data_IF_998183406525
#
_entry.id   IF_998183406525
#
_cell.length_a   1.000
_cell.length_b   1.000
_cell.length_c   1.000
_cell.angle_alpha   90.00
_cell.angle_beta   90.00
_cell.angle_gamma   90.00
#
_symmetry.space_group_name_H-M   'P 1'
#
loop_
_entity.id
_entity.type
_entity.pdbx_description
1 polymer ?
#
# COMPACT_ATOMS: atom_id res chain seq x y z
N UNK A 1 -23.13 3.23 -37.78
CA UNK A 1 -22.12 3.88 -36.52
C UNK A 1 -22.11 2.65 -35.31
N UNK A 2 -20.85 1.71 -35.03
CA UNK A 2 -21.68 0.53 -34.09
C UNK A 2 -21.20 1.30 -32.31
N UNK A 3 -22.35 0.85 -31.79
CA UNK A 3 -22.48 1.28 -30.50
C UNK A 3 -21.11 0.46 -29.50
N UNK A 4 -20.39 1.32 -28.96
CA UNK A 4 -18.81 1.19 -28.17
C UNK A 4 -19.12 0.63 -26.82
N UNK A 5 -20.24 -0.35 -26.78
CA UNK A 5 -20.84 -0.78 -25.72
C UNK A 5 -20.19 -2.22 -25.49
N UNK A 6 -19.73 -2.77 -26.28
CA UNK A 6 -19.32 -4.12 -26.92
C UNK A 6 -17.94 -4.59 -27.62
N UNK A 7 -16.69 -3.59 -27.80
CA UNK A 7 -15.30 -4.02 -27.33
C UNK A 7 -14.85 -4.13 -26.18
N UNK A 8 -15.04 -5.59 -26.24
CA UNK A 8 -14.46 -6.32 -24.76
C UNK A 8 -13.50 -5.56 -24.13
N UNK A 9 -13.94 -4.88 -23.29
CA UNK A 9 -13.25 -4.15 -21.98
C UNK A 9 -13.52 -5.22 -20.51
N UNK A 10 -13.99 -6.19 -20.72
CA UNK A 10 -13.89 -7.05 -19.35
C UNK A 10 -14.80 -6.66 -18.56
N UNK A 11 -15.50 -5.28 -18.70
CA UNK A 11 -16.75 -4.90 -17.82
C UNK A 11 -17.76 -4.75 -17.93
N UNK A 12 -18.63 -5.27 -17.11
CA UNK A 12 -20.65 -5.57 -17.63
C UNK A 12 -21.14 -4.97 -16.36
N UNK A 13 -22.34 -4.25 -16.85
CA UNK A 13 -23.49 -4.21 -16.00
C UNK A 13 -24.05 -5.40 -15.29
N UNK A 14 -24.64 -5.08 -13.77
CA UNK A 14 -25.46 -6.57 -13.46
C UNK A 14 -26.65 -5.77 -13.50
N UNK A 15 -27.74 -6.58 -13.44
CA UNK A 15 -29.14 -6.84 -12.97
C UNK A 15 -29.16 -5.36 -12.04
N UNK A 16 -28.50 -5.69 -10.61
CA UNK A 16 -28.89 -4.92 -9.36
C UNK A 16 -28.08 -3.44 -9.66
N UNK A 17 -27.85 -3.11 -11.31
CA UNK A 17 -27.38 -1.58 -11.33
C UNK A 17 -26.29 -1.44 -11.14
N UNK A 18 -25.24 -2.42 -10.53
CA UNK A 18 -23.32 -2.51 -10.39
C UNK A 18 -23.03 -2.87 -11.34
N UNK A 19 -21.81 -2.64 -11.81
CA UNK A 19 -20.72 -2.96 -12.60
C UNK A 19 -19.49 -4.01 -12.16
N UNK A 20 -19.74 -5.24 -12.82
CA UNK A 20 -18.41 -6.17 -12.99
C UNK A 20 -17.41 -5.85 -13.96
N UNK A 21 -16.05 -6.03 -13.24
CA UNK A 21 -15.00 -5.83 -14.26
C UNK A 21 -14.45 -7.27 -14.13
N UNK A 22 -13.95 -8.40 -14.67
CA UNK A 22 -12.87 -9.58 -15.20
C UNK A 22 -11.85 -8.94 -15.66
N UNK A 23 -10.58 -9.46 -14.89
CA UNK A 23 -9.60 -9.84 -16.34
C UNK A 23 -8.94 -11.36 -15.56
N UNK A 24 -7.92 -11.73 -16.68
CA UNK A 24 -7.00 -13.09 -16.52
C UNK A 24 -5.70 -12.48 -15.99
N UNK A 25 -5.43 -13.19 -14.93
CA UNK A 25 -4.09 -12.81 -14.35
C UNK A 25 -2.78 -13.66 -15.28
N UNK A 26 -2.06 -12.99 -14.95
CA UNK A 26 -0.61 -14.00 -15.75
C UNK A 26 -0.36 -15.53 -15.08
N UNK A 27 -1.10 -15.88 -13.82
CA UNK A 27 -1.21 -16.93 -13.37
C UNK A 27 -2.38 -17.86 -14.11
N UNK A 28 -2.94 -17.25 -15.36
CA UNK A 28 -4.26 -17.96 -15.76
C UNK A 28 -5.43 -17.42 -15.44
N UNK A 29 -5.34 -17.42 -13.87
CA UNK A 29 -6.56 -17.58 -13.30
C UNK A 29 -7.43 -16.24 -13.79
N UNK A 30 -8.86 -16.36 -14.06
CA UNK A 30 -9.95 -15.36 -13.81
C UNK A 30 -9.62 -14.57 -12.39
N UNK A 31 -9.85 -13.19 -12.55
CA UNK A 31 -10.11 -12.23 -11.36
C UNK A 31 -11.00 -11.66 -11.89
N UNK A 32 -12.41 -11.07 -10.80
CA UNK A 32 -13.62 -10.27 -11.05
C UNK A 32 -13.71 -9.40 -9.44
N UNK A 33 -14.45 -8.33 -9.58
CA UNK A 33 -14.70 -7.50 -8.95
C UNK A 33 -16.03 -6.48 -9.27
N UNK A 34 -17.09 -6.17 -8.21
CA UNK A 34 -18.23 -5.41 -8.66
C UNK A 34 -17.55 -4.26 -8.07
N UNK A 35 -17.97 -2.87 -8.56
CA UNK A 35 -18.52 -1.30 -8.36
C UNK A 35 -19.61 -1.08 -8.02
N UNK A 36 -19.52 0.17 -7.85
CA UNK A 36 -21.18 0.81 -8.11
C UNK A 36 -21.11 2.20 -9.64
N UNK A 37 -19.81 2.20 -9.51
CA UNK A 37 -19.58 2.94 -10.58
C UNK A 37 -19.26 2.73 -11.77
N UNK A 38 -19.47 2.61 -13.27
CA UNK A 38 -18.69 2.30 -14.50
C UNK A 38 -17.15 2.71 -14.37
N UNK A 39 -16.97 3.89 -14.89
CA UNK A 39 -15.53 4.54 -14.67
C UNK A 39 -14.69 3.74 -13.37
N UNK A 40 -14.82 3.74 -11.80
CA UNK A 40 -14.34 2.63 -11.08
C UNK A 40 -13.99 1.57 -11.71
N UNK A 41 -14.68 1.22 -12.49
CA UNK A 41 -14.74 -0.37 -12.78
C UNK A 41 -13.59 -0.32 -13.84
N UNK A 42 -13.75 0.41 -14.51
CA UNK A 42 -12.99 0.49 -15.34
C UNK A 42 -11.14 1.24 -15.23
N UNK A 43 -11.51 2.07 -14.61
CA UNK A 43 -9.86 2.53 -14.01
C UNK A 43 -9.26 1.71 -13.23
N UNK A 44 -9.76 0.26 -12.21
CA UNK A 44 -9.51 -0.71 -11.43
C UNK A 44 -8.56 -1.58 -12.56
N UNK A 45 -9.62 -2.11 -13.86
CA UNK A 45 -9.23 -3.09 -14.93
C UNK A 45 -7.92 -1.87 -15.15
N UNK A 46 -7.57 -1.14 -15.87
CA UNK A 46 -6.52 -0.42 -16.66
C UNK A 46 -5.52 -0.94 -15.54
N UNK A 47 -5.88 -0.20 -14.12
CA UNK A 47 -4.48 -0.50 -13.30
C UNK A 47 -4.18 -2.06 -13.08
N UNK A 48 -5.13 -2.63 -12.99
CA UNK A 48 -4.98 -4.21 -12.86
C UNK A 48 -3.88 -4.78 -14.56
N UNK A 49 -4.16 -4.43 -15.05
CA UNK A 49 -3.55 -4.46 -16.70
C UNK A 49 -1.75 -3.57 -16.57
N UNK A 50 -1.95 -2.03 -16.11
CA UNK A 50 -0.59 -1.39 -16.04
C UNK A 50 0.18 -2.86 -15.09
N UNK A 51 -0.58 -3.08 -13.97
CA UNK A 51 0.73 -3.77 -12.55
C UNK A 51 1.21 -5.15 -13.72
N UNK A 52 0.40 -5.81 -14.60
CA UNK A 52 0.76 -6.66 -15.29
C UNK A 52 1.78 -6.11 -15.84
N UNK A 53 2.20 -5.20 -17.05
CA UNK A 53 2.80 -5.02 -17.94
C UNK A 53 4.02 -4.79 -17.40
N UNK A 54 4.08 -4.24 -15.76
CA UNK A 54 5.39 -3.87 -15.20
C UNK A 54 5.66 -4.87 -14.63
N UNK A 55 5.15 -5.95 -14.67
CA UNK A 55 6.00 -7.09 -13.91
C UNK A 55 5.65 -6.96 -12.22
N UNK A 56 4.76 -6.06 -11.79
CA UNK A 56 4.76 -5.81 -10.08
C UNK A 56 3.17 -6.26 -9.92
N UNK A 57 2.97 -7.01 -10.87
CA UNK A 57 1.38 -8.12 -10.28
C UNK A 57 1.48 -8.73 -8.94
N UNK A 58 0.86 -8.70 -7.99
CA UNK A 58 0.74 -9.19 -7.16
C UNK A 58 -1.31 -9.47 -7.31
N UNK A 59 -1.51 -11.19 -6.66
CA UNK A 59 -3.23 -11.26 -6.16
C UNK A 59 -3.79 -10.39 -5.77
N UNK A 60 -5.22 -9.83 -5.71
CA UNK A 60 -5.97 -8.91 -5.05
C UNK A 60 -6.01 -9.67 -3.71
N UNK A 61 -6.06 -10.47 -3.42
CA UNK A 61 -6.40 -11.35 -2.27
C UNK A 61 -5.07 -10.76 -1.12
N UNK A 62 -4.11 -11.33 -1.79
CA UNK A 62 -2.33 -10.96 -0.97
C UNK A 62 -2.22 -9.45 -0.91
N UNK A 63 -2.75 -8.60 -1.59
CA UNK A 63 -2.85 -6.70 -1.55
C UNK A 63 -3.73 -6.91 -0.18
N UNK A 64 -4.96 -6.88 -0.01
CA UNK A 64 -5.70 -7.15 1.13
C UNK A 64 -5.36 -7.37 2.31
N UNK A 65 -4.37 -8.47 2.22
CA UNK A 65 -3.66 -9.21 3.58
C UNK A 65 -2.85 -8.18 4.29
N UNK A 66 -2.99 -6.70 4.98
CA UNK A 66 -2.26 -6.31 5.43
C UNK A 66 -1.34 -7.32 6.08
N UNK A 67 0.10 -6.90 6.35
CA UNK A 67 1.01 -7.56 6.65
C UNK A 67 0.67 -7.54 8.37
N UNK A 68 0.15 -9.10 8.76
CA UNK A 68 -0.49 -9.38 10.29
C UNK A 68 0.71 -8.97 11.36
N UNK A 69 1.61 -9.04 10.48
CA UNK A 69 3.06 -8.95 11.48
C UNK A 69 4.13 -7.32 11.30
N UNK A 70 3.31 -6.44 11.01
CA UNK A 70 3.56 -4.68 10.94
C UNK A 70 2.96 -5.13 12.50
N UNK A 71 4.14 -5.37 13.06
CA UNK A 71 4.27 -5.24 14.67
C UNK A 71 3.92 -3.91 14.79
N UNK A 72 2.23 -3.27 15.50
CA UNK A 72 1.36 -2.26 15.70
C UNK A 72 2.37 -1.43 16.77
N UNK A 73 3.40 -0.46 16.57
CA UNK A 73 4.18 0.40 17.65
C UNK A 73 3.11 0.41 18.72
N UNK A 74 3.34 -0.10 19.62
CA UNK A 74 2.42 0.50 21.10
C UNK A 74 2.63 1.78 21.16
N UNK A 75 1.95 2.76 22.51
CA UNK A 75 1.73 3.72 22.44
C UNK A 75 3.23 3.88 23.00
N UNK A 76 3.34 2.61 24.18
CA UNK A 76 4.98 2.82 25.38
C UNK A 76 6.05 3.12 24.26
N UNK A 77 6.03 1.87 23.30
CA UNK A 77 7.27 1.88 22.65
C UNK A 77 7.50 3.01 21.63
N UNK A 78 6.87 3.94 21.16
CA UNK A 78 6.71 5.47 20.43
C UNK A 78 6.79 6.03 21.35
N UNK A 79 6.58 6.14 22.64
CA UNK A 79 6.99 7.98 23.69
C UNK A 79 8.50 7.30 24.00
N UNK A 80 8.99 6.42 24.37
CA UNK A 80 10.16 5.50 24.48
C UNK A 80 11.35 6.29 23.63
N UNK A 81 10.96 6.17 21.83
CA UNK A 81 11.46 6.41 20.79
C UNK A 81 11.72 8.27 20.35
N UNK A 82 10.61 8.79 21.18
CA UNK A 82 10.72 10.10 21.12
C UNK A 82 11.83 10.39 22.04
N UNK A 83 11.55 10.16 23.94
CA UNK A 83 12.25 10.68 24.66
C UNK A 83 13.86 10.56 24.12
N UNK A 84 14.26 9.01 23.48
CA UNK A 84 15.66 8.69 23.06
C UNK A 84 16.09 9.65 22.02
N UNK A 85 15.11 9.99 21.06
CA UNK A 85 15.37 10.84 20.48
C UNK A 85 16.18 12.58 20.50
N UNK A 86 15.39 12.88 22.05
CA UNK A 86 15.45 13.80 22.19
C UNK A 86 17.04 14.19 23.03
N UNK A 87 17.06 13.22 23.63
CA UNK A 87 18.17 13.06 24.29
C UNK A 87 19.47 12.75 23.49
N UNK A 88 19.13 11.87 22.38
CA UNK A 88 20.71 12.57 21.34
C UNK A 88 20.75 13.65 20.45
N UNK A 89 19.70 14.39 20.68
CA UNK A 89 19.61 15.49 19.92
C UNK A 89 20.51 16.60 21.14
N UNK A 90 20.36 16.35 22.29
CA UNK A 90 20.95 17.29 22.75
C UNK A 90 22.48 17.00 23.68
N UNK A 91 23.73 16.27 23.07
CA UNK A 91 24.70 15.79 23.13
C UNK A 91 25.43 16.99 24.62
N UNK A 92 24.39 17.47 25.49
CA UNK A 92 25.35 18.52 26.08
C UNK A 92 25.44 18.04 27.89
N UNK A 93 25.27 17.03 28.16
CA UNK A 93 25.06 15.66 29.74
C UNK A 93 26.60 15.31 29.67
N UNK A 94 27.18 15.36 29.26
CA UNK A 94 28.77 14.34 29.31
C UNK A 94 30.25 15.02 28.83
N UNK A 95 29.98 16.17 29.34
CA UNK A 95 31.70 17.20 29.35
C UNK A 95 31.76 18.16 30.04
N UNK A 96 31.11 17.25 31.72
CA UNK A 96 31.16 18.11 32.58
C UNK A 96 31.89 17.35 34.00
N UNK A 97 32.77 16.25 33.75
CA UNK A 97 33.54 15.42 34.71
C UNK A 97 34.70 14.75 34.05
N UNK A 98 35.79 15.95 33.66
CA UNK A 98 37.14 15.39 33.39
C UNK A 98 38.24 17.10 33.78
N UNK A 99 37.78 17.33 34.91
CA UNK A 99 39.11 18.05 35.37
C UNK A 99 40.54 16.97 35.63
N UNK A 100 41.39 16.97 34.92
CA UNK A 100 43.03 16.82 34.78
C UNK A 100 43.81 18.01 35.22
N UNK A 101 44.10 17.45 36.42
CA UNK A 101 45.04 18.90 36.86
C UNK A 101 46.59 19.05 35.69
N UNK A 102 46.49 19.94 35.17
CA UNK A 102 48.21 20.06 34.29
C UNK A 102 49.03 20.40 35.36
N UNK A 103 49.92 18.93 35.17
CA UNK A 103 51.65 19.15 35.60
C UNK A 103 52.23 19.37 34.54
N UNK A 104 53.13 20.87 34.38
CA UNK A 104 53.94 21.16 34.24
C UNK A 104 54.50 22.33 33.99
#
# INVERSE_FOLDING_TARGET
>A
MPTEATMNDGVRKLAGGHWNTRYVGPDGRRYSRTFRVKQDATYWRSHELRLIDIDQWSPPASRSAKPATAKALTVAEWTEQCIQARENRNPSSERAAVHLPCSG
#
